data_IF_627772110508
#
_entry.id   IF_627772110508
#
_cell.length_a   1.000
_cell.length_b   1.000
_cell.length_c   1.000
_cell.angle_alpha   90.00
_cell.angle_beta   90.00
_cell.angle_gamma   90.00
#
_symmetry.space_group_name_H-M   'P 1'
#
loop_
_entity.id
_entity.type
_entity.pdbx_description
1 polymer ?
#
# COMPACT_ATOMS: atom_id res chain seq x y z
N UNK A 1 -55.51 -31.43 2.52
CA UNK A 1 -56.40 -30.68 4.36
C UNK A 1 -55.60 -29.76 3.78
N UNK A 2 -56.14 -28.21 3.94
CA UNK A 2 -55.62 -27.00 3.90
C UNK A 2 -55.42 -26.21 5.13
N UNK A 3 -54.41 -25.45 5.67
CA UNK A 3 -54.14 -24.42 6.90
C UNK A 3 -53.28 -23.55 6.09
N UNK A 4 -54.18 -21.93 5.64
CA UNK A 4 -54.04 -21.16 5.67
C UNK A 4 -53.66 -20.44 7.20
N UNK A 5 -52.94 -19.35 7.39
CA UNK A 5 -53.37 -18.06 8.18
C UNK A 5 -51.95 -16.81 8.10
N UNK A 6 -52.23 -16.19 7.54
CA UNK A 6 -52.35 -14.85 7.56
C UNK A 6 -51.37 -13.83 7.94
N UNK A 7 -51.50 -12.71 6.72
CA UNK A 7 -50.77 -11.49 6.72
C UNK A 7 -50.86 -10.86 8.67
N UNK A 8 -49.86 -9.92 8.76
CA UNK A 8 -50.10 -8.58 9.94
C UNK A 8 -49.31 -7.60 8.83
N UNK A 9 -50.29 -6.63 8.22
CA UNK A 9 -49.38 -5.18 7.33
C UNK A 9 -49.70 -4.71 8.97
N UNK A 10 -48.47 -3.51 9.08
CA UNK A 10 -48.65 -2.10 9.98
C UNK A 10 -47.80 -1.29 9.42
N UNK A 11 -48.95 -0.22 8.86
CA UNK A 11 -48.56 0.51 8.23
C UNK A 11 -48.61 2.22 9.32
N UNK A 12 -47.65 3.25 9.61
CA UNK A 12 -47.99 4.61 9.56
C UNK A 12 -46.56 5.20 10.34
N UNK A 13 -46.63 6.84 10.16
CA UNK A 13 -46.97 7.64 9.80
C UNK A 13 -45.86 8.95 9.57
N UNK A 14 -45.64 9.61 8.97
CA UNK A 14 -44.57 11.03 8.47
C UNK A 14 -44.66 11.61 9.44
N UNK A 15 -43.59 12.35 9.33
CA UNK A 15 -43.33 13.58 9.78
C UNK A 15 -42.18 14.66 9.21
N UNK A 16 -42.76 15.49 8.49
CA UNK A 16 -41.63 16.36 8.21
C UNK A 16 -41.65 17.84 9.02
N UNK A 17 -40.83 18.05 9.04
CA UNK A 17 -40.72 19.56 9.84
C UNK A 17 -38.94 20.23 9.27
N UNK A 18 -39.68 21.33 8.42
CA UNK A 18 -38.61 21.83 8.24
C UNK A 18 -38.53 23.42 8.97
N UNK A 19 -37.33 23.76 9.19
CA UNK A 19 -37.15 25.11 9.09
C UNK A 19 -36.09 26.09 8.84
N UNK A 20 -36.27 27.20 7.98
CA UNK A 20 -35.36 27.81 7.85
C UNK A 20 -34.82 28.64 8.59
N UNK A 21 -33.79 29.81 8.31
CA UNK A 21 -33.49 31.05 8.46
C UNK A 21 -32.10 31.42 8.78
N UNK A 22 -31.71 32.28 7.63
CA UNK A 22 -30.99 33.45 7.06
C UNK A 22 -29.63 33.47 8.87
N UNK A 23 -28.42 34.30 8.14
CA UNK A 23 -27.61 34.67 7.25
C UNK A 23 -26.52 35.18 8.20
N UNK A 24 -25.53 35.62 7.71
CA UNK A 24 -24.20 36.67 7.89
C UNK A 24 -23.44 37.11 6.75
N UNK A 25 -23.10 38.05 5.50
CA UNK A 25 -22.27 38.44 5.19
C UNK A 25 -20.69 38.95 5.59
N UNK A 26 -19.64 38.70 5.24
CA UNK A 26 -18.57 39.29 5.67
C UNK A 26 -17.74 39.18 3.80
N UNK A 27 -17.29 40.30 3.37
CA UNK A 27 -16.29 40.12 2.11
C UNK A 27 -14.99 40.01 2.33
N UNK A 28 -14.03 40.52 1.58
CA UNK A 28 -13.30 39.06 1.16
C UNK A 28 -11.77 38.75 1.36
N UNK A 29 -11.32 37.43 1.22
CA UNK A 29 -9.74 37.51 0.74
C UNK A 29 -9.79 36.07 -0.48
N UNK A 30 -9.61 36.62 -1.81
CA UNK A 30 -8.99 35.84 -2.46
C UNK A 30 -7.65 35.22 -1.97
N UNK A 31 -7.62 33.56 -2.09
CA UNK A 31 -6.47 33.48 -2.90
C UNK A 31 -7.68 32.18 -3.84
N UNK A 32 -6.95 32.39 -5.15
CA UNK A 32 -7.72 31.74 -6.34
C UNK A 32 -7.58 29.93 -5.48
N UNK A 33 -8.34 29.17 -6.17
CA UNK A 33 -9.60 28.22 -6.29
C UNK A 33 -8.18 27.25 -5.77
N UNK A 34 -8.24 26.61 -4.77
CA UNK A 34 -7.77 25.76 -3.86
C UNK A 34 -8.44 24.48 -4.75
N UNK A 35 -7.97 23.51 -5.04
CA UNK A 35 -8.65 21.87 -5.60
C UNK A 35 -9.63 21.86 -4.31
N UNK A 36 -11.05 21.67 -5.09
CA UNK A 36 -12.07 22.09 -4.39
C UNK A 36 -12.16 20.35 -3.30
N UNK A 37 -11.63 19.56 -4.16
CA UNK A 37 -12.27 18.18 -4.19
C UNK A 37 -11.35 17.20 -2.90
N UNK A 38 -10.33 17.76 -2.63
CA UNK A 38 -9.47 17.11 -1.74
C UNK A 38 -10.06 17.76 -0.92
N UNK A 39 -10.14 16.67 0.79
CA UNK A 39 -9.56 16.93 2.01
C UNK A 39 -7.99 16.95 2.13
N UNK A 40 -7.53 18.06 2.20
CA UNK A 40 -6.36 18.25 2.29
C UNK A 40 -5.74 17.12 3.79
N UNK A 41 -5.25 16.05 3.47
CA UNK A 41 -4.14 15.61 4.28
C UNK A 41 -3.45 16.42 5.15
N UNK A 42 -3.60 16.59 6.31
CA UNK A 42 -2.45 17.47 7.04
C UNK A 42 -1.13 16.82 6.49
N UNK A 43 -0.80 18.26 6.16
CA UNK A 43 0.81 17.75 5.36
C UNK A 43 1.53 17.23 6.37
N UNK A 44 2.32 16.17 6.40
CA UNK A 44 3.25 15.68 7.45
C UNK A 44 4.49 16.82 7.75
N UNK A 45 4.27 16.85 8.81
CA UNK A 45 4.74 18.45 9.54
C UNK A 45 6.62 17.71 9.45
N UNK A 46 6.88 18.46 8.54
CA UNK A 46 8.45 18.49 8.11
C UNK A 46 9.62 19.05 9.32
N UNK A 47 9.33 18.07 10.12
CA UNK A 47 10.49 18.36 11.42
C UNK A 47 10.94 17.19 11.85
N UNK A 48 11.12 16.28 11.44
CA UNK A 48 12.07 14.62 11.63
C UNK A 48 13.26 14.98 11.16
N UNK A 49 14.16 15.19 11.95
CA UNK A 49 15.98 14.88 11.34
C UNK A 49 16.20 14.01 12.17
N UNK A 50 15.45 13.21 12.52
CA UNK A 50 15.71 11.48 13.50
C UNK A 50 15.84 10.56 12.63
N UNK A 51 16.90 10.22 12.10
CA UNK A 51 17.71 8.77 12.00
C UNK A 51 18.37 8.51 12.97
N UNK A 52 17.43 8.60 14.21
CA UNK A 52 17.37 7.60 15.18
C UNK A 52 17.07 6.16 14.88
N UNK A 53 17.71 5.01 15.38
CA UNK A 53 17.36 3.78 15.14
C UNK A 53 15.68 3.67 16.25
N UNK A 54 14.91 3.76 15.59
CA UNK A 54 13.72 2.99 16.45
C UNK A 54 14.15 1.21 16.08
N UNK A 55 14.32 0.55 17.39
CA UNK A 55 13.94 -0.94 17.25
C UNK A 55 12.75 -1.38 16.38
N UNK A 56 12.97 -1.93 15.61
CA UNK A 56 11.25 -2.28 14.50
C UNK A 56 10.96 -3.27 15.24
N UNK A 57 9.89 -2.46 16.53
CA UNK A 57 9.00 -3.66 16.99
C UNK A 57 8.30 -4.35 15.86
N UNK A 58 8.73 -6.01 15.44
CA UNK A 58 8.01 -6.49 14.94
C UNK A 58 6.47 -6.29 14.44
N UNK A 59 5.67 -5.96 13.20
CA UNK A 59 4.21 -5.79 13.36
C UNK A 59 3.91 -7.32 13.88
N UNK A 60 3.15 -7.41 15.09
CA UNK A 60 2.13 -8.68 15.35
C UNK A 60 1.07 -8.94 14.97
N UNK A 61 0.71 -10.14 13.75
CA UNK A 61 0.07 -10.44 13.26
C UNK A 61 -0.74 -11.90 13.50
N UNK A 62 -2.20 -12.16 13.03
CA UNK A 62 -2.57 -13.65 12.96
C UNK A 62 -2.79 -13.93 11.65
N UNK A 63 -1.21 -15.13 11.91
CA UNK A 63 -0.75 -16.37 10.49
C UNK A 63 -1.59 -17.23 10.10
N UNK A 64 -2.77 -17.45 8.70
CA UNK A 64 -3.08 -18.38 8.58
C UNK A 64 -2.24 -18.72 7.37
N UNK A 65 -1.39 -20.19 7.86
CA UNK A 65 -1.15 -21.70 6.73
C UNK A 65 -1.65 -21.79 5.59
N UNK A 66 -1.22 -21.66 4.62
CA UNK A 66 -1.85 -21.89 3.27
C UNK A 66 -1.99 -23.49 3.02
N UNK A 67 -2.88 -24.52 2.66
CA UNK A 67 -2.31 -25.33 1.94
C UNK A 67 -2.49 -25.97 0.47
N UNK A 68 -1.65 -26.79 0.43
CA UNK A 68 -1.16 -27.30 -1.16
C UNK A 68 -0.10 -26.82 -1.39
N UNK A 69 1.15 -26.15 -1.02
CA UNK A 69 2.22 -25.51 -1.40
C UNK A 69 2.50 -24.32 -2.21
N UNK A 70 1.28 -23.18 -2.36
CA UNK A 70 1.27 -21.80 -2.73
C UNK A 70 2.44 -21.50 -3.47
N UNK A 71 3.27 -21.76 -2.80
CA UNK A 71 4.39 -20.98 -2.86
C UNK A 71 5.51 -21.34 -4.01
N UNK A 72 5.58 -23.01 -4.75
CA UNK A 72 5.97 -23.32 -5.66
C UNK A 72 4.65 -23.72 -6.44
N UNK A 73 3.29 -23.45 -5.90
CA UNK A 73 2.49 -23.73 -7.41
C UNK A 73 1.46 -22.20 -7.47
N UNK A 74 2.10 -21.94 -8.81
CA UNK A 74 1.73 -20.25 -9.08
C UNK A 74 0.52 -19.88 -9.49
N UNK A 75 -0.74 -21.00 -9.98
CA UNK A 75 -1.86 -21.27 -10.24
C UNK A 75 -2.92 -21.27 -8.90
N UNK A 76 -2.35 -22.28 -7.95
CA UNK A 76 -2.88 -22.04 -6.42
C UNK A 76 -2.45 -20.80 -5.93
N UNK A 77 -1.41 -20.20 -5.81
CA UNK A 77 -1.20 -18.95 -5.74
C UNK A 77 -2.21 -17.77 -5.85
N UNK A 78 -2.43 -17.80 -7.31
CA UNK A 78 -2.93 -16.97 -7.78
C UNK A 78 -4.39 -17.14 -7.37
N UNK A 79 -4.88 -18.61 -6.99
CA UNK A 79 -6.60 -18.58 -6.47
C UNK A 79 -6.35 -18.03 -5.33
N UNK A 80 -5.31 -17.91 -4.31
CA UNK A 80 -5.58 -17.06 -3.11
C UNK A 80 -5.32 -16.22 -2.81
N UNK A 81 -4.73 -15.41 -3.74
CA UNK A 81 -4.57 -13.88 -3.80
C UNK A 81 -5.57 -13.31 -4.24
N UNK A 82 -6.78 -13.85 -5.42
CA UNK A 82 -8.14 -14.16 -5.62
C UNK A 82 -9.10 -13.94 -4.67
N UNK A 83 -8.42 -14.60 -3.66
CA UNK A 83 -9.51 -14.71 -2.97
C UNK A 83 -9.62 -14.45 -1.33
N UNK A 84 -8.26 -13.94 -1.34
CA UNK A 84 -7.75 -13.14 0.27
C UNK A 84 -7.82 -11.92 0.16
N UNK A 85 -6.95 -11.12 -1.27
CA UNK A 85 -6.52 -9.94 -1.56
C UNK A 85 -4.87 -9.87 -0.72
N UNK A 86 -5.00 -8.38 -0.73
CA UNK A 86 -3.72 -8.14 -0.01
C UNK A 86 -3.23 -8.57 1.52
N UNK A 87 -4.91 -9.37 2.00
CA UNK A 87 -3.93 -10.51 3.45
C UNK A 87 -2.75 -11.62 2.95
N UNK A 88 -2.74 -11.92 1.92
CA UNK A 88 -1.89 -12.99 1.78
C UNK A 88 -0.63 -12.56 0.55
N UNK A 89 0.40 -12.69 1.15
CA UNK A 89 1.69 -12.69 0.60
C UNK A 89 2.66 -13.51 0.57
N UNK A 90 3.93 -12.97 -0.29
CA UNK A 90 4.64 -13.99 0.14
C UNK A 90 5.92 -13.29 1.39
N UNK A 91 6.76 -13.73 2.44
CA UNK A 91 7.12 -13.58 3.40
C UNK A 91 8.58 -13.29 2.57
N UNK A 92 9.58 -11.86 3.01
CA UNK A 92 10.89 -12.15 3.25
C UNK A 92 11.68 -13.12 4.57
N UNK A 93 12.34 -14.01 4.12
CA UNK A 93 13.33 -14.89 4.59
C UNK A 93 13.90 -15.98 4.32
N UNK A 94 14.92 -16.57 5.21
CA UNK A 94 15.86 -17.40 4.52
C UNK A 94 14.86 -18.84 3.63
N UNK A 95 13.68 -18.74 4.19
CA UNK A 95 12.56 -19.70 3.66
C UNK A 95 11.23 -19.05 3.30
N UNK A 96 10.94 -18.35 1.99
CA UNK A 96 10.11 -17.78 1.80
C UNK A 96 9.11 -18.51 2.19
N UNK A 97 7.49 -17.87 2.90
CA UNK A 97 6.60 -18.20 2.86
C UNK A 97 5.57 -17.88 2.02
N UNK A 98 4.45 -18.28 1.96
CA UNK A 98 3.02 -17.68 1.42
C UNK A 98 2.08 -18.02 2.08
N UNK A 99 1.64 -16.62 3.24
CA UNK A 99 0.93 -17.06 4.02
C UNK A 99 -0.25 -15.75 3.94
N UNK A 100 -1.15 -15.59 5.33
CA UNK A 100 -2.26 -14.63 5.16
C UNK A 100 -2.12 -14.13 6.58
N UNK A 101 -1.97 -12.70 6.60
CA UNK A 101 -1.73 -12.35 8.02
C UNK A 101 -2.92 -11.12 7.98
N UNK A 102 -3.42 -10.92 9.64
CA UNK A 102 -4.88 -10.33 9.64
C UNK A 102 -4.27 -9.47 11.21
N UNK A 103 -4.84 -8.56 11.15
CA UNK A 103 -4.89 -7.62 12.57
C UNK A 103 -5.63 -8.43 13.49
N UNK A 104 -6.75 -8.65 13.30
CA UNK A 104 -7.78 -9.66 14.73
C UNK A 104 -7.70 -10.75 14.01
N UNK A 105 -8.28 -11.95 15.19
CA UNK A 105 -8.30 -13.11 15.10
C UNK A 105 -9.71 -13.59 14.32
N UNK A 106 -10.69 -12.94 14.59
CA UNK A 106 -11.96 -13.10 13.96
C UNK A 106 -11.68 -12.78 12.07
N UNK A 107 -11.11 -11.63 12.06
CA UNK A 107 -10.97 -11.52 10.60
C UNK A 107 -10.40 -12.87 9.88
N UNK A 108 -9.07 -13.57 10.87
CA UNK A 108 -8.36 -14.47 10.24
C UNK A 108 -9.35 -15.67 10.41
N UNK A 109 -9.78 -15.90 11.38
CA UNK A 109 -11.04 -17.25 11.15
C UNK A 109 -11.94 -16.89 10.49
N UNK A 110 -12.76 -16.08 9.92
CA UNK A 110 -13.51 -15.85 8.92
C UNK A 110 -13.13 -16.47 7.58
N UNK A 111 -11.76 -15.69 7.20
CA UNK A 111 -11.37 -16.01 5.69
C UNK A 111 -10.58 -17.75 5.73
N UNK A 112 -9.92 -17.94 7.27
CA UNK A 112 -9.25 -19.16 6.76
C UNK A 112 -10.52 -20.79 6.43
N UNK A 113 -11.51 -20.33 6.53
CA UNK A 113 -13.17 -21.15 6.01
C UNK A 113 -12.58 -21.29 4.71
N UNK A 114 -12.32 -20.45 4.01
CA UNK A 114 -12.15 -20.28 2.14
C UNK A 114 -10.30 -21.26 1.67
N UNK A 115 -9.84 -21.63 2.99
CA UNK A 115 -8.41 -22.15 3.17
C UNK A 115 -9.56 -23.53 1.74
N UNK A 116 -10.25 -24.29 2.62
CA UNK A 116 -10.82 -25.90 2.16
C UNK A 116 -11.21 -25.38 0.46
N UNK A 117 -11.69 -24.60 0.33
CA UNK A 117 -12.32 -24.23 -0.69
C UNK A 117 -11.62 -24.19 -2.36
N UNK A 118 -10.46 -23.31 -1.72
CA UNK A 118 -9.11 -22.79 -2.43
C UNK A 118 -8.38 -24.15 -2.63
N UNK A 119 -7.95 -24.71 -1.81
CA UNK A 119 -6.70 -25.58 -2.00
C UNK A 119 -7.88 -27.06 -2.56
N UNK A 120 -8.71 -27.15 -2.61
CA UNK A 120 -9.50 -28.29 -3.05
C UNK A 120 -10.06 -29.49 -2.11
N UNK A 121 -10.13 -29.17 -0.66
CA UNK A 121 -10.97 -30.09 -0.08
C UNK A 121 -12.30 -30.01 0.15
N UNK A 122 -12.58 -31.23 0.42
CA UNK A 122 -14.36 -30.96 0.52
C UNK A 122 -14.40 -30.26 1.59
N UNK A 123 -16.04 -29.94 1.40
CA UNK A 123 -16.78 -28.97 2.07
C UNK A 123 -17.12 -29.98 3.63
N UNK A 124 -17.01 -28.87 4.53
CA UNK A 124 -17.54 -29.45 6.34
C UNK A 124 -18.80 -29.22 6.12
N UNK A 125 -19.49 -29.84 5.90
CA UNK A 125 -21.05 -30.01 6.47
C UNK A 125 -21.71 -29.78 7.92
N UNK A 126 -21.06 -29.99 8.60
CA UNK A 126 -21.15 -29.59 9.99
C UNK A 126 -20.92 -27.83 10.57
N UNK A 127 -20.05 -26.93 9.29
CA UNK A 127 -19.57 -25.65 9.48
C UNK A 127 -18.41 -25.30 10.24
N UNK A 128 -18.09 -24.49 9.98
CA UNK A 128 -16.47 -23.83 10.57
C UNK A 128 -16.22 -23.08 11.76
N UNK A 129 -15.90 -23.69 12.61
CA UNK A 129 -15.60 -23.01 14.27
C UNK A 129 -14.00 -22.96 14.14
N UNK A 130 -13.42 -21.91 14.81
CA UNK A 130 -12.34 -21.55 15.58
C UNK A 130 -12.38 -22.24 16.86
N UNK A 131 -11.39 -22.81 17.28
CA UNK A 131 -11.62 -23.31 18.48
C UNK A 131 -9.84 -22.76 19.06
N UNK A 132 -9.79 -21.94 20.17
CA UNK A 132 -8.96 -20.94 20.59
C UNK A 132 -7.84 -22.86 21.39
N UNK A 133 -6.54 -22.32 21.17
CA UNK A 133 -6.09 -23.35 21.77
C UNK A 133 -4.72 -22.78 22.77
N UNK A 134 -4.78 -21.62 22.91
CA UNK A 134 -4.18 -21.04 24.21
C UNK A 134 -2.61 -19.87 23.44
N UNK A 135 -2.54 -18.90 24.63
CA UNK A 135 -1.63 -18.01 23.94
C UNK A 135 -2.32 -16.81 22.65
N UNK A 136 -3.16 -16.73 22.45
CA UNK A 136 -3.99 -15.81 21.43
C UNK A 136 -4.15 -17.11 19.96
N UNK A 137 -3.67 -18.38 20.11
CA UNK A 137 -3.96 -18.87 18.72
C UNK A 137 -5.07 -19.81 18.66
N UNK A 138 -5.78 -20.17 17.61
CA UNK A 138 -6.49 -21.26 17.49
C UNK A 138 -6.07 -21.93 16.41
N UNK A 139 -7.43 -22.37 16.11
CA UNK A 139 -7.02 -24.17 15.24
C UNK A 139 -8.67 -24.15 14.43
N UNK A 140 -8.42 -24.24 13.17
CA UNK A 140 -9.98 -24.29 12.29
C UNK A 140 -9.52 -26.10 11.79
N UNK A 141 -10.86 -27.20 11.85
CA UNK A 141 -10.92 -27.80 11.09
C UNK A 141 -11.34 -27.50 9.55
N UNK A 142 -10.53 -28.03 8.56
CA UNK A 142 -10.60 -27.59 7.09
C UNK A 142 -11.17 -28.78 6.39
N UNK A 143 -12.52 -29.03 6.28
CA UNK A 143 -12.58 -30.42 5.37
C UNK A 143 -13.33 -31.07 6.33
N UNK A 144 -14.40 -32.44 6.23
CA UNK A 144 -14.91 -33.15 6.91
C UNK A 144 -13.81 -33.98 7.85
N UNK A 145 -12.45 -34.43 7.78
CA UNK A 145 -11.21 -35.23 7.94
C UNK A 145 -11.09 -34.19 9.04
N UNK A 146 -10.99 -34.52 10.42
CA UNK A 146 -10.65 -33.76 11.72
C UNK A 146 -9.43 -34.04 12.15
N UNK A 147 -8.55 -35.14 10.91
CA UNK A 147 -7.26 -34.25 11.08
C UNK A 147 -6.24 -33.11 10.58
N UNK A 148 -7.39 -32.54 9.52
CA UNK A 148 -7.28 -31.63 8.57
C UNK A 148 -7.35 -30.09 9.37
N UNK A 149 -6.51 -29.77 10.18
CA UNK A 149 -6.60 -28.37 11.08
C UNK A 149 -5.64 -27.55 10.49
N UNK A 150 -5.75 -26.53 10.76
CA UNK A 150 -5.13 -25.15 10.49
C UNK A 150 -4.51 -24.33 11.52
N UNK A 151 -3.71 -24.20 11.89
CA UNK A 151 -2.97 -22.93 12.96
C UNK A 151 -3.27 -22.06 12.66
N UNK A 152 -3.98 -21.09 13.37
CA UNK A 152 -4.64 -19.66 13.15
C UNK A 152 -3.36 -18.95 14.60
N UNK A 153 -1.82 -18.64 14.23
CA UNK A 153 -1.25 -18.18 15.34
C UNK A 153 -0.60 -17.30 15.23
N UNK A 154 -0.98 -16.06 16.32
CA UNK A 154 -0.07 -14.81 16.83
C UNK A 154 1.16 -14.79 17.20
N UNK A 155 1.53 -13.85 15.57
CA UNK A 155 3.40 -13.88 15.60
C UNK A 155 3.48 -12.93 15.21
N UNK A 156 5.04 -12.63 15.26
CA UNK A 156 5.67 -11.75 14.58
C UNK A 156 5.22 -11.53 12.46
N UNK A 157 4.40 -10.52 12.57
CA UNK A 157 4.45 -10.29 11.06
C UNK A 157 5.67 -10.16 10.22
N UNK A 158 6.27 -11.36 9.15
CA UNK A 158 7.35 -11.02 8.23
C UNK A 158 7.00 -10.26 7.38
N UNK A 159 8.03 -9.20 6.99
CA UNK A 159 8.48 -8.19 5.77
C UNK A 159 7.75 -9.32 4.88
N UNK A 160 6.98 -8.35 3.80
CA UNK A 160 6.70 -8.63 2.19
C UNK A 160 7.90 -8.88 1.62
N UNK A 161 7.94 -9.63 0.48
CA UNK A 161 8.81 -9.67 -0.22
C UNK A 161 8.52 -8.46 -1.14
N UNK A 162 9.33 -7.83 -1.60
CA UNK A 162 10.01 -6.86 -3.21
C UNK A 162 9.41 -7.59 -3.91
N UNK A 163 9.20 -8.53 -4.19
CA UNK A 163 8.39 -9.63 -5.55
C UNK A 163 7.12 -9.18 -5.80
N UNK A 164 6.64 -8.59 -6.80
CA UNK A 164 5.59 -7.81 -7.42
C UNK A 164 4.94 -9.06 -8.40
N UNK A 165 3.51 -10.02 -8.43
CA UNK A 165 3.43 -10.92 -9.07
C UNK A 165 3.06 -10.21 -10.35
N UNK A 166 3.78 -10.68 -11.61
CA UNK A 166 3.45 -10.38 -12.66
C UNK A 166 3.54 -11.41 -14.13
N UNK A 167 2.06 -11.66 -14.25
CA UNK A 167 1.77 -12.70 -14.82
C UNK A 167 2.21 -14.24 -14.00
N UNK A 168 1.88 -14.25 -13.02
CA UNK A 168 2.66 -15.29 -11.59
C UNK A 168 4.00 -15.49 -11.57
N UNK A 169 4.79 -14.76 -11.98
CA UNK A 169 6.37 -14.74 -11.99
C UNK A 169 6.69 -13.96 -10.76
N UNK A 170 6.94 -13.87 -9.67
CA UNK A 170 7.27 -12.93 -9.07
C UNK A 170 8.91 -12.41 -9.09
N UNK A 171 8.28 -10.97 -9.24
CA UNK A 171 9.06 -9.97 -10.29
C UNK A 171 9.85 -9.09 -9.56
N UNK A 172 11.06 -9.05 -9.22
CA UNK A 172 11.72 -8.15 -8.20
C UNK A 172 11.51 -6.35 -8.80
N UNK A 173 11.48 -5.86 -8.02
CA UNK A 173 11.50 -4.23 -8.16
C UNK A 173 12.95 -3.63 -8.56
N UNK A 174 13.12 -3.10 -9.12
CA UNK A 174 14.50 -2.42 -10.17
C UNK A 174 14.09 -1.15 -10.58
N UNK A 175 14.17 -0.20 -9.38
CA UNK A 175 14.03 1.03 -9.73
C UNK A 175 15.14 1.57 -10.45
N UNK A 176 15.18 3.43 -10.99
CA UNK A 176 15.77 3.85 -12.04
C UNK A 176 17.06 4.17 -11.08
N UNK A 177 17.09 4.22 -9.87
CA UNK A 177 18.44 4.70 -8.75
C UNK A 177 19.20 3.48 -8.46
N UNK A 178 18.73 2.22 -8.58
CA UNK A 178 20.09 0.78 -8.05
C UNK A 178 21.12 1.03 -8.49
N UNK A 179 21.59 1.64 -8.96
CA UNK A 179 23.03 1.57 -9.42
C UNK A 179 23.73 2.48 -8.19
N UNK A 180 22.56 3.51 -7.64
CA UNK A 180 23.63 4.87 -6.48
C UNK A 180 23.68 3.44 -5.30
N UNK A 181 24.74 4.48 -4.31
CA UNK A 181 25.97 4.00 -3.33
C UNK A 181 24.76 4.08 -2.05
N UNK A 182 24.00 2.49 -1.44
CA UNK A 182 23.72 2.76 -0.19
C UNK A 182 24.47 3.26 0.72
N UNK A 183 24.75 4.44 1.36
CA UNK A 183 25.52 4.59 2.48
C UNK A 183 24.98 4.64 4.22
N UNK A 184 23.73 4.96 3.74
CA UNK A 184 22.84 4.37 4.89
C UNK A 184 22.08 3.00 5.17
N UNK A 185 21.99 2.56 6.70
CA UNK A 185 21.20 1.30 6.91
C UNK A 185 19.87 1.62 5.86
N UNK A 186 19.97 0.70 5.22
CA UNK A 186 18.52 0.36 4.09
C UNK A 186 17.53 -0.77 5.15
N UNK A 187 16.71 0.03 5.59
CA UNK A 187 15.47 -0.70 6.46
C UNK A 187 13.78 -0.09 5.85
N UNK A 188 12.43 -1.54 6.30
CA UNK A 188 11.73 -0.96 6.27
C UNK A 188 11.00 -0.12 6.95
N UNK A 189 10.49 0.55 6.15
CA UNK A 189 9.44 1.49 6.69
C UNK A 189 10.09 2.88 6.39
N UNK A 190 11.48 2.90 6.56
CA UNK A 190 12.14 4.58 6.41
C UNK A 190 11.43 5.45 5.05
N UNK A 191 11.96 6.77 5.59
CA UNK A 191 11.42 7.73 4.16
C UNK A 191 12.80 8.15 3.62
N UNK A 192 13.14 8.73 2.07
CA UNK A 192 13.89 8.89 1.55
C UNK A 192 14.69 9.92 2.50
N UNK A 193 14.50 10.69 3.31
CA UNK A 193 14.88 12.06 4.59
C UNK A 193 16.19 11.94 4.96
N UNK A 194 16.79 10.06 4.85
CA UNK A 194 18.20 9.79 5.32
C UNK A 194 19.11 10.44 4.62
N UNK A 195 20.49 10.98 5.25
CA UNK A 195 21.39 11.50 4.49
C UNK A 195 22.24 10.31 3.50
N UNK A 196 22.26 10.82 2.00
CA UNK A 196 22.91 10.02 0.98
C UNK A 196 24.13 9.98 1.32
N UNK A 197 24.85 10.46 1.65
CA UNK A 197 26.39 10.27 1.98
C UNK A 197 27.05 11.46 0.97
N UNK A 198 26.34 11.88 0.11
CA UNK A 198 27.00 13.00 -0.66
C UNK A 198 26.66 14.26 -0.19
N UNK A 199 27.44 15.17 -0.54
CA UNK A 199 27.84 16.79 0.22
C UNK A 199 26.92 17.23 -1.51
N UNK A 200 26.29 18.48 -0.77
CA UNK A 200 25.48 19.37 -1.85
C UNK A 200 26.90 20.29 -2.45
N UNK A 201 26.27 21.31 -3.78
CA UNK A 201 27.37 22.66 -3.91
C UNK A 201 27.31 23.76 -2.55
N UNK A 202 26.34 23.32 -1.51
CA UNK A 202 26.90 24.54 -0.70
C UNK A 202 27.21 23.59 0.30
N UNK A 203 28.36 22.67 0.28
CA UNK A 203 28.85 21.95 1.16
C UNK A 203 28.25 20.85 2.36
N UNK A 204 26.86 21.00 2.69
CA UNK A 204 26.06 20.15 3.43
C UNK A 204 25.91 18.66 2.51
N UNK A 205 25.60 17.95 3.79
CA UNK A 205 25.18 16.63 3.53
C UNK A 205 23.55 16.64 2.85
N UNK A 206 23.32 16.15 1.75
CA UNK A 206 22.91 15.82 0.89
C UNK A 206 21.31 14.35 1.90
N UNK A 207 20.20 14.85 1.57
CA UNK A 207 19.15 13.40 1.95
C UNK A 207 19.24 12.54 0.54
N UNK A 208 18.99 11.38 0.89
CA UNK A 208 18.53 10.57 -0.29
C UNK A 208 17.82 11.05 -0.99
N UNK A 209 16.74 11.79 -0.49
CA UNK A 209 15.21 12.17 -1.50
C UNK A 209 15.95 13.24 -2.65
N UNK A 210 16.70 14.47 -2.28
CA UNK A 210 17.12 15.60 -3.03
C UNK A 210 18.56 14.70 -3.91
N UNK A 211 19.51 13.44 -3.27
CA UNK A 211 20.26 13.16 -4.20
C UNK A 211 20.03 12.39 -5.33
N UNK A 212 18.51 11.43 -5.04
CA UNK A 212 17.94 11.12 -6.41
C UNK A 212 17.22 12.09 -7.35
N UNK A 213 16.53 12.98 -6.71
CA UNK A 213 16.13 14.29 -7.49
C UNK A 213 17.20 14.84 -8.44
N UNK A 214 18.47 15.31 -7.69
CA UNK A 214 19.97 15.49 -8.38
C UNK A 214 20.20 15.00 -9.69
N UNK A 215 20.47 13.43 -9.48
CA UNK A 215 20.66 12.34 -10.14
C UNK A 215 19.82 12.36 -11.92
N UNK A 216 18.43 12.36 -10.89
CA UNK A 216 17.49 12.53 -12.44
C UNK A 216 17.64 13.81 -12.80
N UNK A 217 17.60 15.12 -12.31
CA UNK A 217 17.86 16.39 -12.98
C UNK A 217 19.00 16.64 -14.41
N UNK A 218 20.37 15.67 -13.61
CA UNK A 218 21.31 15.40 -14.46
C UNK A 218 21.48 14.68 -15.64
N UNK A 219 20.55 13.87 -15.80
CA UNK A 219 20.01 12.54 -16.32
C UNK A 219 19.38 13.37 -17.40
N UNK A 220 18.57 14.23 -17.16
CA UNK A 220 17.68 14.90 -18.07
C UNK A 220 18.37 16.47 -18.99
N UNK A 221 19.16 16.69 -18.60
CA UNK A 221 19.80 18.05 -19.10
C UNK A 221 19.61 18.99 -18.10
N UNK A 222 19.38 19.20 -17.32
CA UNK A 222 18.75 20.12 -15.90
C UNK A 222 17.20 20.10 -15.63
N UNK A 223 16.59 19.35 -16.49
CA UNK A 223 15.22 19.58 -15.66
C UNK A 223 14.68 18.08 -14.93
N UNK A 224 13.65 18.16 -14.02
CA UNK A 224 12.92 17.08 -13.48
C UNK A 224 12.21 16.12 -14.40
N UNK A 225 12.65 14.91 -14.31
CA UNK A 225 11.49 13.90 -15.70
C UNK A 225 10.95 12.93 -14.48
N UNK A 226 9.42 12.32 -14.77
CA UNK A 226 8.62 11.61 -13.88
C UNK A 226 9.41 10.14 -14.61
N UNK A 227 9.36 9.18 -13.68
CA UNK A 227 9.98 7.76 -14.24
C UNK A 227 8.85 7.08 -14.62
N UNK A 228 7.39 7.56 -14.42
CA UNK A 228 5.96 6.76 -14.82
C UNK A 228 5.64 7.79 -15.53
N UNK A 229 6.33 8.75 -16.64
CA UNK A 229 5.70 9.90 -17.64
C UNK A 229 4.61 8.97 -18.17
N UNK A 230 3.44 8.84 -18.35
CA UNK A 230 2.38 8.62 -19.57
C UNK A 230 1.72 7.56 -18.87
N UNK A 231 1.93 7.44 -17.08
CA UNK A 231 1.28 6.33 -16.61
C UNK A 231 -0.49 7.38 -16.67
N UNK A 232 -1.51 6.72 -16.06
CA UNK A 232 -2.54 6.85 -16.30
C UNK A 232 -3.70 6.32 -14.97
N UNK A 233 -3.92 7.21 -14.02
CA UNK A 233 -5.00 6.62 -12.94
C UNK A 233 -6.18 7.11 -13.13
N UNK A 234 -7.30 6.04 -12.45
CA UNK A 234 -8.58 7.17 -12.09
C UNK A 234 -8.60 8.38 -11.14
N UNK A 235 -9.03 9.64 -11.32
CA UNK A 235 -8.91 10.41 -10.67
C UNK A 235 -10.01 11.69 -10.47
N UNK A 236 -9.70 12.91 -9.47
CA UNK A 236 -11.21 13.78 -9.99
C UNK A 236 -10.61 14.88 -10.46
N UNK A 237 -11.09 15.55 -11.37
CA UNK A 237 -11.12 16.93 -11.97
C UNK A 237 -11.37 17.61 -11.03
N UNK A 238 -10.83 19.71 -11.52
CA UNK A 238 -11.65 20.49 -10.78
C UNK A 238 -13.23 20.73 -10.23
N UNK A 239 -13.93 20.04 -11.11
CA UNK A 239 -15.33 20.26 -10.49
C UNK A 239 -16.06 18.56 -9.73
N UNK A 240 -14.48 17.86 -9.29
CA UNK A 240 -14.81 16.94 -8.28
C UNK A 240 -15.59 15.75 -9.07
N UNK A 241 -15.35 15.82 -10.55
CA UNK A 241 -15.74 14.56 -11.50
C UNK A 241 -14.50 13.51 -11.65
N UNK A 242 -15.06 12.47 -11.58
CA UNK A 242 -14.34 10.68 -12.00
C UNK A 242 -13.64 10.92 -13.52
N UNK A 243 -12.40 11.43 -13.58
CA UNK A 243 -11.56 11.03 -15.11
C UNK A 243 -10.28 10.62 -14.84
N UNK A 244 -9.69 10.79 -15.77
CA UNK A 244 -8.46 10.10 -16.15
C UNK A 244 -7.12 10.87 -16.03
N UNK A 245 -6.24 10.86 -14.79
CA UNK A 245 -4.86 11.68 -14.92
C UNK A 245 -4.22 10.78 -15.87
N UNK A 246 -3.03 11.45 -16.10
CA UNK A 246 -1.74 11.57 -16.82
C UNK A 246 -0.59 11.99 -16.16
N UNK A 247 0.37 11.30 -16.17
CA UNK A 247 1.77 11.64 -15.13
C UNK A 247 2.24 12.33 -16.49
N UNK A 248 2.97 13.79 -15.96
CA UNK A 248 3.45 14.62 -16.51
C UNK A 248 4.99 14.06 -16.80
N UNK A 249 5.42 14.31 -18.23
CA UNK A 249 7.22 14.05 -18.40
C UNK A 249 8.02 15.01 -17.70
N UNK A 250 7.12 16.27 -17.68
CA UNK A 250 8.16 17.11 -16.92
C UNK A 250 7.34 17.63 -15.36
N UNK A 251 8.32 16.95 -14.43
CA UNK A 251 7.79 17.93 -12.78
C UNK A 251 8.32 19.22 -12.52
N UNK A 252 7.61 19.94 -11.52
CA UNK A 252 8.58 21.39 -11.00
C UNK A 252 9.27 20.66 -10.22
N UNK A 253 10.24 22.02 -9.20
CA UNK A 253 11.00 21.54 -8.24
C UNK A 253 10.09 21.65 -7.09
N UNK A 254 10.20 20.73 -6.21
CA UNK A 254 9.78 20.67 -4.48
C UNK A 254 9.82 22.29 -4.30
N UNK A 255 8.78 22.44 -3.63
CA UNK A 255 8.66 23.82 -3.07
C UNK A 255 9.39 23.65 -1.86
N UNK A 256 10.07 25.18 -1.96
CA UNK A 256 10.55 25.36 -0.70
C UNK A 256 9.54 25.29 0.67
N UNK A 257 8.63 25.90 0.81
CA UNK A 257 7.86 25.99 2.06
C UNK A 257 6.91 24.35 1.36
N UNK A 258 7.50 23.33 2.46
CA UNK A 258 6.06 22.73 2.42
C UNK A 258 4.84 22.34 2.28
N UNK A 259 4.29 23.22 3.14
CA UNK A 259 2.75 23.84 3.44
C UNK A 259 2.21 24.51 1.88
N UNK A 260 3.33 24.83 0.96
CA UNK A 260 2.69 24.59 -0.61
C UNK A 260 2.38 23.18 -1.34
N UNK A 261 0.74 23.04 -1.49
CA UNK A 261 0.82 21.73 -2.29
C UNK A 261 1.04 22.57 -3.68
N UNK A 262 1.65 21.95 -4.40
CA UNK A 262 1.62 21.89 -5.93
C UNK A 262 1.66 19.99 -6.44
N UNK A 263 0.36 20.01 -7.29
CA UNK A 263 0.35 18.84 -7.52
C UNK A 263 1.49 18.06 -8.50
N UNK A 264 2.04 18.61 -9.31
CA UNK A 264 3.39 18.77 -10.24
C UNK A 264 4.62 18.57 -9.78
N UNK A 265 4.53 18.75 -8.36
CA UNK A 265 6.24 19.30 -7.65
C UNK A 265 6.47 17.17 -7.94
N UNK A 266 7.85 17.31 -8.09
CA UNK A 266 8.86 16.17 -7.86
C UNK A 266 8.88 15.58 -6.44
N UNK A 267 8.72 14.23 -6.50
CA UNK A 267 8.60 13.25 -5.18
C UNK A 267 8.98 12.18 -5.24
N UNK A 268 9.96 11.42 -4.06
CA UNK A 268 10.67 10.30 -4.27
C UNK A 268 9.62 9.43 -3.78
N UNK A 269 9.07 8.20 -4.76
CA UNK A 269 8.27 7.33 -4.22
C UNK A 269 8.98 6.09 -3.86
N UNK A 270 8.24 5.79 -3.24
CA UNK A 270 8.58 4.11 -2.61
C UNK A 270 8.25 3.11 -3.88
N UNK A 271 8.23 2.27 -4.81
CA UNK A 271 7.75 1.66 -5.52
C UNK A 271 6.91 0.26 -4.85
N UNK A 272 7.72 -0.19 -3.84
CA UNK A 272 7.14 -0.87 -2.95
C UNK A 272 7.04 -0.49 -1.56
N UNK A 273 5.59 -0.21 -1.31
CA UNK A 273 5.40 0.89 -0.13
C UNK A 273 5.71 0.85 1.42
N UNK A 274 6.17 1.88 1.77
CA UNK A 274 6.80 1.64 3.06
C UNK A 274 5.69 1.14 4.03
N UNK A 275 5.09 1.04 3.97
CA UNK A 275 3.76 0.14 5.12
C UNK A 275 3.02 -0.60 3.57
N UNK A 276 2.92 -1.95 3.81
CA UNK A 276 1.87 -2.80 3.64
C UNK A 276 0.44 -2.39 4.16
N UNK A 277 -0.49 -3.53 3.46
CA UNK A 277 -2.27 -2.80 3.38
C UNK A 277 -2.57 -3.22 4.83
N UNK A 278 -1.46 -3.58 5.88
CA UNK A 278 -1.86 -4.19 7.13
C UNK A 278 -0.74 -3.10 8.05
N UNK A 279 -0.46 -2.05 7.30
CA UNK A 279 0.32 -0.97 8.05
C UNK A 279 1.23 -1.22 8.87
N UNK A 280 1.94 -2.45 8.42
CA UNK A 280 3.44 -2.82 9.33
C UNK A 280 4.37 -2.04 8.19
N UNK A 281 5.98 -2.00 8.55
CA UNK A 281 6.80 -1.72 7.88
C UNK A 281 7.23 -2.73 6.79
N UNK A 282 7.40 -2.20 5.87
CA UNK A 282 7.62 -2.79 3.96
C UNK A 282 8.19 -2.67 3.31
N UNK A 283 7.94 -1.80 2.55
CA UNK A 283 9.56 -1.19 1.82
C UNK A 283 10.13 -0.17 2.08
N UNK A 284 11.61 -0.54 1.82
CA UNK A 284 12.84 0.21 2.08
C UNK A 284 12.86 1.38 1.31
N UNK A 285 13.75 2.44 2.65
CA UNK A 285 14.42 3.37 1.74
C UNK A 285 15.51 2.45 0.39
N UNK A 286 15.89 1.81 -0.20
CA UNK A 286 16.53 1.90 -1.19
C UNK A 286 16.57 2.19 -2.10
N UNK A 287 17.69 2.68 -2.98
CA UNK A 287 17.19 3.52 -4.30
C UNK A 287 16.41 2.33 -5.31
N UNK A 288 16.89 1.21 -4.96
CA UNK A 288 16.65 0.12 -6.21
C UNK A 288 14.65 0.38 -6.07
N UNK A 289 14.14 0.73 -4.95
CA UNK A 289 12.66 0.92 -4.70
C UNK A 289 12.18 2.48 -4.84
N UNK A 290 13.78 3.32 -5.22
CA UNK A 290 13.01 4.72 -5.51
C UNK A 290 12.25 4.83 -6.84
N UNK A 291 11.22 5.40 -7.08
CA UNK A 291 10.71 6.79 -8.26
C UNK A 291 11.02 7.74 -8.48
N UNK A 292 11.36 8.83 -9.34
CA UNK A 292 10.39 10.11 -9.39
C UNK A 292 9.51 10.40 -9.86
N UNK A 293 8.46 10.94 -9.34
CA UNK A 293 7.11 11.18 -9.93
C UNK A 293 6.16 12.11 -9.01
N UNK A 294 5.54 12.76 -9.90
CA UNK A 294 4.37 14.10 -8.90
C UNK A 294 4.14 13.70 -8.35
N UNK A 295 3.40 14.31 -7.45
CA UNK A 295 2.98 14.53 -5.87
C UNK A 295 1.66 14.05 -5.93
N UNK A 296 0.50 14.40 -7.07
CA UNK A 296 -0.28 14.12 -7.04
C UNK A 296 -0.32 12.23 -7.47
N UNK A 297 0.55 12.00 -8.19
CA UNK A 297 0.27 10.28 -8.45
C UNK A 297 1.45 9.62 -7.29
N UNK A 298 1.96 10.56 -6.54
CA UNK A 298 2.35 9.85 -5.49
C UNK A 298 1.68 9.73 -4.60
N UNK A 299 0.78 10.46 -4.10
CA UNK A 299 -0.53 10.43 -3.08
C UNK A 299 -1.38 9.50 -3.61
N UNK A 300 -2.06 9.12 -5.20
CA UNK A 300 -3.35 7.90 -5.36
C UNK A 300 -2.22 7.07 -5.24
N UNK A 301 -0.73 6.68 -5.58
CA UNK A 301 -0.53 5.01 -4.77
C UNK A 301 0.46 5.17 -3.45
N UNK A 302 0.41 6.06 -2.76
CA UNK A 302 0.59 6.02 -0.99
C UNK A 302 0.44 4.60 -0.66
N UNK A 303 0.74 4.08 0.39
CA UNK A 303 0.88 2.34 0.89
C UNK A 303 -0.26 1.85 0.15
N UNK A 304 -0.33 1.67 -1.19
CA UNK A 304 -1.25 0.49 -2.24
C UNK A 304 -0.36 -0.63 -2.61
N UNK A 305 -0.26 -1.87 -2.86
CA UNK A 305 0.47 -2.59 -3.71
C UNK A 305 0.33 -2.01 -4.61
N UNK A 306 1.82 -2.09 -5.19
CA UNK A 306 2.52 -1.49 -6.58
C UNK A 306 1.49 -2.53 -7.77
N UNK A 307 0.67 -1.58 -8.80
CA UNK A 307 0.03 -2.29 -10.06
C UNK A 307 1.24 -2.95 -10.61
N UNK A 308 0.66 -3.69 -11.45
CA UNK A 308 1.75 -4.60 -12.45
C UNK A 308 2.13 -3.54 -13.15
N UNK A 309 1.56 -2.53 -13.70
CA UNK A 309 1.97 -1.47 -14.94
C UNK A 309 2.49 -0.57 -14.39
N UNK A 310 2.82 -0.19 -13.39
CA UNK A 310 3.75 0.74 -12.41
C UNK A 310 5.06 0.19 -12.50
N UNK A 311 5.17 -1.33 -11.53
CA UNK A 311 6.10 -1.93 -11.60
C UNK A 311 6.89 -2.35 -13.21
N UNK A 312 6.03 -2.67 -14.24
CA UNK A 312 6.42 -2.96 -15.63
C UNK A 312 6.88 -2.04 -15.93
N UNK A 313 6.93 -0.83 -15.89
CA UNK A 313 7.24 0.74 -16.37
C UNK A 313 8.15 0.81 -15.62
N UNK A 314 8.65 0.77 -14.42
CA UNK A 314 9.55 1.15 -13.73
C UNK A 314 10.86 0.30 -14.30
N UNK A 315 10.73 -0.57 -14.26
CA UNK A 315 11.16 -2.01 -14.21
C UNK A 315 12.29 -2.11 -16.19
N UNK A 316 11.60 -1.32 -16.78
CA UNK A 316 11.60 -0.51 -18.16
C UNK A 316 12.58 0.44 -18.51
N UNK A 317 12.76 1.53 -16.89
CA UNK A 317 14.06 2.82 -17.05
C UNK A 317 14.77 2.22 -17.13
N UNK A 318 15.98 2.88 -17.55
CA UNK A 318 17.60 2.37 -17.68
C UNK A 318 18.10 2.94 -16.42
N UNK A 319 19.07 1.93 -15.92
CA UNK A 319 19.51 2.66 -14.70
C UNK A 319 20.06 4.48 -14.75
N UNK A 320 20.02 5.08 -13.93
CA UNK A 320 20.58 6.65 -13.86
C UNK A 320 21.99 6.41 -13.43
N UNK A 321 22.91 6.76 -14.22
CA UNK A 321 24.23 7.21 -13.43
C UNK A 321 24.40 8.30 -12.91
N UNK A 322 25.20 8.13 -11.59
CA UNK A 322 25.22 9.65 -10.67
C UNK A 322 26.32 10.65 -11.52
#
# INVERSE_FOLDING_TARGET
MTKRRSAMLGVLVLGFGGATMMGACGPPLDPGPLDACATLPEAPTETSTECAEPTLEPCMLYRIPLLGNPTENGALRSKYIAAFGSACYMSVGPIPTFNCFYETWEAACADAVKIGKVSGNAEYDEGYECQPVGNGDYTLQVGPDPAIKIPITYEDAPLQSSLIEIKTVPTEVNGPYRNLVEVTPVEPGKRFDCTSGQVGADGKTMSQKKWALEVNRKAHGGKIHSDLAGYTWPCEDENCKPTTCTEPELLNEPPKDPKVYDPYAAQVHHVVPRKDPRGCRWGTNAYKNAAVISWKLNLHLTNKPPPIKEVTLINKVPPYTP
#
